data_IF_044451008312
#
_entry.id   IF_044451008312
#
_cell.length_a   1.000
_cell.length_b   1.000
_cell.length_c   1.000
_cell.angle_alpha   90.00
_cell.angle_beta   90.00
_cell.angle_gamma   90.00
#
_symmetry.space_group_name_H-M   'P 1'
#
loop_
_entity.id
_entity.type
_entity.pdbx_description
1 polymer ?
#
# COMPACT_ATOMS: atom_id res chain seq x y z
N UNK A 1 14.96 20.91 21.28
CA UNK A 1 14.28 21.54 20.27
C UNK A 1 12.81 21.66 20.27
N UNK A 2 12.42 22.79 19.92
CA UNK A 2 10.63 23.07 20.18
C UNK A 2 9.53 21.95 19.56
N UNK A 3 10.33 21.21 18.63
CA UNK A 3 9.22 20.28 17.68
C UNK A 3 9.69 18.54 17.87
N UNK A 4 9.23 18.58 19.18
CA UNK A 4 9.78 17.20 19.68
C UNK A 4 8.16 16.29 19.79
N UNK A 5 7.94 15.13 19.67
CA UNK A 5 6.61 14.55 20.24
C UNK A 5 6.94 13.20 21.52
N UNK A 6 6.71 13.47 22.66
CA UNK A 6 7.26 12.71 23.67
C UNK A 6 6.23 11.86 24.05
N UNK A 7 6.36 10.09 23.85
CA UNK A 7 5.32 9.30 24.46
C UNK A 7 5.48 8.13 25.67
N UNK A 8 5.26 8.35 26.56
CA UNK A 8 5.69 7.93 27.85
C UNK A 8 4.57 7.27 28.61
N UNK A 9 4.59 6.15 28.89
CA UNK A 9 4.43 4.77 29.86
C UNK A 9 5.04 4.27 30.90
N UNK A 10 3.83 5.44 32.34
CA UNK A 10 4.19 5.05 33.93
C UNK A 10 4.70 3.72 34.09
N UNK A 11 4.91 2.46 34.88
CA UNK A 11 5.05 1.84 35.36
C UNK A 11 4.87 0.33 34.28
N UNK A 12 5.50 0.37 33.06
CA UNK A 12 5.15 -0.68 31.77
C UNK A 12 5.37 -1.61 32.20
N UNK A 13 4.93 -2.66 32.00
CA UNK A 13 5.24 -4.24 31.83
C UNK A 13 5.86 -4.12 30.42
N UNK A 14 6.63 -5.73 30.49
CA UNK A 14 6.96 -5.88 28.94
C UNK A 14 6.08 -5.69 27.99
N UNK A 15 4.91 -6.39 27.71
CA UNK A 15 4.01 -5.95 26.95
C UNK A 15 3.92 -4.28 26.48
N UNK A 16 3.30 -3.86 27.75
CA UNK A 16 2.95 -2.48 27.49
C UNK A 16 4.52 -1.65 26.52
N UNK A 17 5.85 -1.57 27.09
CA UNK A 17 6.82 -1.56 26.37
C UNK A 17 6.87 -1.75 25.12
N UNK A 18 6.63 -2.51 24.67
CA UNK A 18 6.76 -3.19 22.90
C UNK A 18 5.40 -2.07 22.41
N UNK A 19 4.60 -2.36 23.02
CA UNK A 19 2.78 -1.18 22.27
C UNK A 19 3.61 0.75 22.19
N UNK A 20 4.54 0.58 23.08
CA UNK A 20 4.76 1.98 23.08
C UNK A 20 5.65 2.16 21.78
N UNK A 21 7.14 1.50 21.54
CA UNK A 21 7.43 1.26 20.34
C UNK A 21 7.03 1.58 19.00
N UNK A 22 5.71 0.56 19.02
CA UNK A 22 5.02 0.23 18.05
C UNK A 22 4.01 1.41 17.82
N UNK A 23 3.63 2.34 18.80
CA UNK A 23 2.59 3.61 18.80
C UNK A 23 3.73 4.78 17.78
N UNK A 24 4.68 4.75 18.26
CA UNK A 24 5.93 5.68 17.43
C UNK A 24 6.25 5.74 16.22
N UNK A 25 6.03 4.43 15.81
CA UNK A 25 6.51 4.30 14.31
C UNK A 25 5.44 4.11 13.59
N UNK A 26 4.28 4.05 14.12
CA UNK A 26 3.04 4.82 13.67
C UNK A 26 2.47 6.16 13.27
N UNK A 27 3.10 6.85 14.70
CA UNK A 27 3.22 8.31 14.62
C UNK A 27 4.38 8.80 13.87
N UNK A 28 5.29 8.71 13.24
CA UNK A 28 6.59 8.92 12.66
C UNK A 28 5.86 8.24 11.05
N UNK A 29 4.92 7.09 11.07
CA UNK A 29 4.79 6.60 9.46
C UNK A 29 3.37 8.06 9.40
N UNK A 30 2.73 8.43 10.04
CA UNK A 30 1.74 8.94 9.80
C UNK A 30 2.38 10.71 9.35
N UNK A 31 2.86 11.25 10.02
CA UNK A 31 3.81 12.19 9.87
C UNK A 31 4.58 12.32 8.45
N UNK A 32 5.43 11.08 8.17
CA UNK A 32 5.54 11.22 7.11
C UNK A 32 4.65 11.48 5.34
N UNK A 33 3.08 10.16 6.01
CA UNK A 33 2.39 10.06 5.30
C UNK A 33 1.68 11.17 4.63
N UNK A 34 1.44 12.66 5.43
CA UNK A 34 0.67 13.61 5.14
C UNK A 34 1.95 14.70 4.73
N UNK A 35 2.88 14.78 4.90
CA UNK A 35 4.08 15.29 4.50
C UNK A 35 4.75 14.93 3.19
N UNK A 36 5.01 13.68 3.04
CA UNK A 36 5.31 13.31 1.34
C UNK A 36 4.51 12.46 0.78
N UNK A 37 3.93 11.18 1.69
CA UNK A 37 2.71 10.19 1.04
C UNK A 37 3.54 8.96 1.00
N UNK A 38 3.33 8.05 0.44
CA UNK A 38 3.79 6.63 0.33
C UNK A 38 3.40 6.18 -1.20
N UNK A 39 4.55 5.62 -1.69
CA UNK A 39 4.14 4.94 -3.04
C UNK A 39 4.74 3.86 -2.89
N UNK A 40 4.15 2.95 -3.63
CA UNK A 40 4.80 1.45 -3.64
C UNK A 40 4.80 1.17 -5.16
N UNK A 41 5.47 0.61 -5.72
CA UNK A 41 5.63 0.10 -7.15
C UNK A 41 5.80 -1.24 -6.94
N UNK A 42 4.93 -1.86 -8.04
CA UNK A 42 4.40 -3.65 -7.78
C UNK A 42 5.04 -3.54 -9.24
N UNK A 43 5.57 -4.72 -9.82
CA UNK A 43 5.84 -5.40 -11.05
C UNK A 43 5.01 -6.50 -11.17
N UNK A 44 4.14 -7.17 -12.19
CA UNK A 44 3.89 -7.90 -12.61
C UNK A 44 4.80 -8.71 -13.30
N UNK A 45 5.35 -9.86 -13.08
CA UNK A 45 5.99 -11.34 -13.64
C UNK A 45 5.28 -11.69 -14.44
N UNK A 46 6.18 -12.68 -15.81
CA UNK A 46 5.26 -13.74 -15.71
C UNK A 46 6.06 -14.43 -17.27
N UNK A 47 5.98 -16.13 -17.26
CA UNK A 47 6.70 -16.80 -17.99
C UNK A 47 5.99 -17.09 -19.46
N UNK A 48 4.83 -17.57 -18.98
CA UNK A 48 4.04 -18.22 -20.44
C UNK A 48 2.83 -17.10 -20.94
N UNK A 49 1.57 -17.07 -20.14
CA UNK A 49 0.41 -15.95 -19.95
C UNK A 49 1.40 -14.58 -20.02
N UNK A 50 1.13 -13.67 -20.96
CA UNK A 50 0.60 -12.33 -20.46
C UNK A 50 0.06 -11.80 -19.61
N UNK A 51 0.10 -11.08 -18.75
CA UNK A 51 -0.86 -10.81 -17.51
C UNK A 51 -1.16 -9.32 -17.82
N UNK A 52 -2.70 -8.98 -18.11
CA UNK A 52 -2.69 -7.52 -18.45
C UNK A 52 -3.68 -6.93 -17.30
N UNK A 53 -2.93 -5.81 -16.65
CA UNK A 53 -3.72 -5.05 -15.44
C UNK A 53 -4.25 -3.55 -16.12
N UNK A 54 -5.09 -3.53 -15.96
CA UNK A 54 -6.11 -2.55 -15.89
C UNK A 54 -6.80 -1.88 -14.76
N UNK A 55 -6.56 -0.39 -14.86
CA UNK A 55 -7.20 0.49 -13.41
C UNK A 55 -8.48 1.57 -14.15
N UNK A 56 -9.79 0.90 -13.29
CA UNK A 56 -10.65 1.82 -13.65
C UNK A 56 -11.13 2.43 -12.75
N UNK A 57 -13.05 2.88 -12.45
CA UNK A 57 -13.29 3.65 -11.37
C UNK A 57 -12.10 4.99 -10.68
N UNK A 58 -11.79 5.75 -11.64
CA UNK A 58 -11.08 6.58 -10.99
C UNK A 58 -9.88 6.02 -10.30
N UNK A 59 -9.38 5.52 -10.93
CA UNK A 59 -8.05 4.53 -10.06
C UNK A 59 -7.89 3.92 -8.45
N UNK A 60 -9.77 3.82 -8.68
CA UNK A 60 -9.95 3.04 -7.40
C UNK A 60 -10.47 1.63 -7.59
N UNK A 61 -10.40 0.83 -8.89
CA UNK A 61 -10.34 -0.80 -8.92
C UNK A 61 -9.44 -0.85 -9.83
N UNK A 62 -8.63 -1.99 -9.42
CA UNK A 62 -7.89 -2.55 -10.34
C UNK A 62 -8.60 -4.09 -11.15
N UNK A 63 -8.71 -4.23 -12.31
CA UNK A 63 -8.90 -5.25 -12.88
C UNK A 63 -7.46 -6.00 -13.83
N UNK A 64 -7.54 -7.29 -13.19
CA UNK A 64 -6.09 -8.31 -13.29
C UNK A 64 -7.07 -9.48 -14.57
N UNK A 65 -6.71 -9.20 -15.53
CA UNK A 65 -6.93 -10.73 -16.59
C UNK A 65 -5.61 -11.48 -16.91
N UNK A 66 -6.06 -12.38 -17.47
CA UNK A 66 -5.22 -13.59 -18.01
C UNK A 66 -4.04 -14.35 -16.72
N UNK A 67 -4.26 -14.44 -15.92
CA UNK A 67 -3.79 -15.00 -14.49
C UNK A 67 -3.30 -16.27 -14.49
N UNK A 68 -2.41 -16.58 -15.11
CA UNK A 68 -2.25 -18.13 -15.41
C UNK A 68 -3.33 -18.93 -15.96
N UNK A 69 -3.12 -17.95 -17.38
CA UNK A 69 -4.35 -18.46 -18.10
C UNK A 69 -5.88 -18.22 -17.88
N UNK A 70 -6.33 -17.64 -16.98
CA UNK A 70 -7.72 -18.29 -16.44
C UNK A 70 -8.69 -16.95 -17.06
N UNK A 71 -9.85 -17.34 -17.30
CA UNK A 71 -10.89 -16.63 -17.83
C UNK A 71 -11.62 -15.88 -17.27
N UNK A 72 -11.38 -16.04 -16.02
CA UNK A 72 -12.38 -15.06 -14.68
C UNK A 72 -11.24 -13.66 -14.58
N UNK A 73 -11.95 -12.48 -14.55
CA UNK A 73 -11.29 -11.58 -14.20
C UNK A 73 -11.46 -11.32 -12.60
N UNK A 74 -10.55 -10.79 -12.09
CA UNK A 74 -9.80 -10.37 -10.51
C UNK A 74 -10.44 -9.10 -10.79
N UNK A 75 -10.83 -8.95 -9.65
CA UNK A 75 -11.16 -7.61 -9.29
C UNK A 75 -10.98 -6.80 -7.81
N UNK A 76 -9.80 -5.98 -7.73
CA UNK A 76 -9.36 -5.74 -6.68
C UNK A 76 -9.54 -3.96 -5.99
N UNK A 77 -10.56 -3.93 -5.40
CA UNK A 77 -11.30 -2.26 -5.10
C UNK A 77 -9.99 -2.30 -3.90
N UNK A 78 -9.56 -0.90 -4.11
CA UNK A 78 -8.45 0.05 -3.39
C UNK A 78 -9.27 0.43 -2.16
N UNK A 79 -8.07 0.53 -1.35
CA UNK A 79 -8.64 1.22 0.15
C UNK A 79 -9.14 2.88 -0.34
N UNK A 80 -10.12 3.62 0.83
CA UNK A 80 -10.28 4.76 0.78
C UNK A 80 -9.36 5.49 0.65
N UNK A 81 -9.08 6.53 -0.24
CA UNK A 81 -7.43 7.59 -0.35
C UNK A 81 -6.47 7.00 -0.93
N UNK A 82 -6.37 5.74 -1.25
CA UNK A 82 -5.21 4.87 -2.02
C UNK A 82 -5.57 4.99 -3.49
N UNK A 83 -5.01 5.56 -4.32
CA UNK A 83 -4.86 5.58 -6.22
C UNK A 83 -4.04 4.46 -6.37
N UNK A 84 -4.88 4.09 -7.58
CA UNK A 84 -3.63 2.91 -8.47
C UNK A 84 -3.23 3.43 -9.97
N UNK A 85 -2.54 3.51 -10.12
CA UNK A 85 -2.54 3.89 -11.35
C UNK A 85 -1.27 2.92 -12.39
N UNK A 86 -1.42 3.02 -13.53
CA UNK A 86 -0.76 2.21 -14.64
C UNK A 86 0.72 2.99 -14.54
N UNK A 87 1.91 2.35 -14.44
CA UNK A 87 3.38 3.25 -14.92
C UNK A 87 3.30 3.56 -16.41
N UNK A 88 3.61 4.69 -16.57
CA UNK A 88 3.93 5.08 -17.93
C UNK A 88 5.27 4.75 -18.29
N UNK A 89 6.61 4.91 -17.53
CA UNK A 89 7.81 4.71 -17.64
C UNK A 89 7.99 3.51 -18.20
N UNK A 90 7.42 2.30 -17.23
CA UNK A 90 7.55 1.06 -17.72
C UNK A 90 6.46 0.20 -17.72
N UNK A 91 6.89 -0.92 -18.54
CA UNK A 91 5.78 -1.74 -18.81
C UNK A 91 5.39 -2.47 -17.77
N UNK A 92 4.37 -2.88 -17.40
CA UNK A 92 4.30 -4.16 -16.60
C UNK A 92 4.24 -3.65 -15.07
N UNK A 93 4.31 -2.06 -14.39
CA UNK A 93 4.79 -1.90 -13.41
C UNK A 93 3.18 -1.01 -12.94
N UNK A 94 2.87 -0.83 -11.61
CA UNK A 94 1.92 -0.79 -11.01
C UNK A 94 1.87 0.00 -9.98
N UNK A 95 1.49 1.61 -9.78
CA UNK A 95 1.89 2.12 -8.83
C UNK A 95 0.74 2.69 -7.96
N UNK A 96 1.05 2.12 -6.83
CA UNK A 96 0.30 2.43 -6.13
C UNK A 96 0.81 3.77 -4.60
N UNK A 97 -0.47 4.82 -5.07
CA UNK A 97 -0.28 5.99 -4.02
C UNK A 97 -1.10 6.12 -2.92
N UNK A 98 -0.79 6.58 -1.61
CA UNK A 98 -1.70 7.15 -0.66
C UNK A 98 -0.74 7.88 0.81
N UNK A 99 -2.08 8.50 1.27
CA UNK A 99 -1.43 9.31 2.65
C UNK A 99 -1.09 8.49 3.48
N UNK A 100 -1.46 7.10 3.65
CA UNK A 100 -1.42 5.94 4.63
C UNK A 100 -0.96 4.79 4.22
N UNK A 101 0.67 4.56 4.96
CA UNK A 101 0.99 3.08 4.47
C UNK A 101 0.31 1.79 5.08
N UNK A 102 -0.53 2.04 5.69
CA UNK A 102 -1.10 0.60 6.33
C UNK A 102 -2.21 0.50 5.24
N UNK A 103 -2.73 1.36 4.52
CA UNK A 103 -3.97 1.36 4.10
C UNK A 103 -3.14 1.16 1.98
N UNK A 104 -2.45 1.67 1.87
CA UNK A 104 -1.37 1.13 0.82
C UNK A 104 -1.11 0.39 0.70
N UNK A 105 -0.32 -0.73 1.48
CA UNK A 105 0.38 -1.78 2.21
C UNK A 105 -0.86 -2.79 1.84
N UNK A 106 -1.79 -2.55 2.47
CA UNK A 106 -2.98 -3.71 2.29
C UNK A 106 -3.40 -3.53 0.95
N UNK A 107 -3.73 -2.09 0.42
CA UNK A 107 -4.32 -2.23 -1.42
C UNK A 107 -3.36 -3.34 -1.86
N UNK A 108 -1.86 -3.05 -1.65
CA UNK A 108 -0.77 -3.78 -2.12
C UNK A 108 -1.16 -5.43 -2.03
N UNK A 109 -1.12 -6.26 -0.82
CA UNK A 109 -1.06 -7.08 -0.68
C UNK A 109 -2.51 -7.85 -1.49
N UNK A 110 -3.92 -7.13 -1.55
CA UNK A 110 -4.98 -7.38 -1.85
C UNK A 110 -4.84 -7.78 -3.72
N UNK A 111 -3.65 -7.21 -4.33
CA UNK A 111 -3.35 -7.24 -5.66
C UNK A 111 -2.05 -8.72 -5.87
N UNK A 112 -1.39 -8.95 -4.67
CA UNK A 112 -0.44 -9.99 -4.88
C UNK A 112 -1.59 -11.36 -4.14
N UNK A 113 -2.73 -11.06 -3.59
CA UNK A 113 -3.64 -12.61 -2.76
C UNK A 113 -3.99 -13.52 -4.11
#
# INVERSE_FOLDING_TARGET
GKRKLDVQKWFGTRKELATVRTVCSHIENMIKGVTKGFLYKMRSVYAHFPINVTTHETNSLVEIRNFLGEKYIRRVRMQPGVTCTNSTAMKDELIIEGNDIELVSRSAARIQQ
#
